data_IF_127254748659
#
_entry.id   IF_127254748659
#
_cell.length_a   1.000
_cell.length_b   1.000
_cell.length_c   1.000
_cell.angle_alpha   90.00
_cell.angle_beta   90.00
_cell.angle_gamma   90.00
#
_symmetry.space_group_name_H-M   'P 1'
#
loop_
_entity.id
_entity.type
_entity.pdbx_description
1 polymer ?
#
# COMPACT_ATOMS: atom_id res chain seq x y z
N UNK A 1 12.67 -4.51 11.38
CA UNK A 1 12.21 -4.98 9.66
C UNK A 1 12.55 -6.56 9.93
N UNK A 2 11.55 -7.01 10.39
CA UNK A 2 11.88 -8.63 10.71
C UNK A 2 11.50 -10.02 9.73
N UNK A 3 10.34 -9.04 8.91
CA UNK A 3 9.48 -10.10 7.95
C UNK A 3 11.12 -10.65 6.91
N UNK A 4 12.12 -9.77 5.83
CA UNK A 4 12.76 -10.34 5.17
C UNK A 4 14.26 -10.58 6.12
N UNK A 5 14.83 -11.75 6.14
CA UNK A 5 16.05 -12.34 6.25
C UNK A 5 17.47 -11.82 5.63
N UNK A 6 16.93 -11.54 3.72
CA UNK A 6 18.05 -10.99 2.97
C UNK A 6 17.44 -9.70 2.41
N UNK A 7 17.99 -8.62 1.79
CA UNK A 7 18.08 -7.69 0.70
C UNK A 7 16.77 -8.07 0.09
N UNK A 8 15.59 -7.39 0.21
CA UNK A 8 14.51 -7.13 -0.73
C UNK A 8 14.54 -7.16 -2.16
N UNK A 9 14.18 -7.57 -2.82
CA UNK A 9 14.32 -7.66 -4.28
C UNK A 9 13.57 -6.38 -5.31
N UNK A 10 12.85 -5.86 -4.67
CA UNK A 10 12.10 -4.60 -5.10
C UNK A 10 11.73 -3.71 -3.37
N UNK A 11 11.90 -2.14 -3.57
CA UNK A 11 11.28 -1.57 -2.63
C UNK A 11 10.51 -0.65 -3.16
N UNK A 12 8.80 -0.68 -2.69
CA UNK A 12 8.36 0.57 -3.95
C UNK A 12 8.20 1.86 -2.77
N UNK A 13 8.23 2.88 -2.97
CA UNK A 13 8.09 4.15 -1.96
C UNK A 13 7.07 4.91 -3.03
N UNK A 14 5.80 4.96 -2.26
CA UNK A 14 4.94 5.51 -2.82
C UNK A 14 3.80 6.57 -1.59
N UNK A 15 3.68 7.92 -2.57
CA UNK A 15 2.61 8.86 -2.16
C UNK A 15 1.62 8.00 -1.89
N UNK A 16 0.54 8.53 -1.46
CA UNK A 16 -0.76 8.22 -0.96
C UNK A 16 -1.49 8.68 -1.48
N UNK A 17 -1.61 10.48 -1.73
CA UNK A 17 -3.03 10.64 -2.06
C UNK A 17 -2.81 11.16 -3.48
N UNK A 18 -3.25 10.97 -4.64
CA UNK A 18 -3.71 11.25 -6.11
C UNK A 18 -2.08 10.27 -6.77
N UNK A 19 -1.32 9.48 -6.21
CA UNK A 19 -0.20 8.75 -6.38
C UNK A 19 -0.91 7.23 -6.55
N UNK A 20 -1.11 6.82 -4.84
CA UNK A 20 -1.53 4.97 -4.41
C UNK A 20 -2.96 5.34 -5.07
N UNK A 21 -3.87 6.04 -4.34
CA UNK A 21 -5.20 6.49 -3.94
C UNK A 21 -5.54 7.44 -4.66
N UNK A 22 -7.12 6.87 -5.51
CA UNK A 22 -7.39 7.25 -6.44
C UNK A 22 -8.72 8.52 -5.49
N UNK A 23 -8.79 9.42 -5.26
CA UNK A 23 -9.83 10.30 -4.79
C UNK A 23 -11.12 9.57 -5.33
N UNK A 24 -11.19 9.84 -7.17
CA UNK A 24 -12.04 10.36 -7.82
C UNK A 24 -12.77 8.69 -9.00
N UNK A 25 -11.70 8.17 -7.72
CA UNK A 25 -12.51 6.22 -8.38
C UNK A 25 -12.82 5.93 -7.21
N UNK A 26 -14.27 5.69 -7.01
CA UNK A 26 -15.00 5.44 -6.19
C UNK A 26 -15.38 4.14 -6.23
N UNK A 27 -14.74 3.43 -7.01
CA UNK A 27 -14.63 1.67 -7.40
C UNK A 27 -12.81 1.44 -6.92
N UNK A 28 -12.13 2.19 -6.27
CA UNK A 28 -11.27 1.94 -6.17
C UNK A 28 -10.08 0.58 -6.96
N UNK A 29 -10.24 0.38 -8.40
CA UNK A 29 -9.84 -0.06 -9.25
C UNK A 29 -8.26 -0.54 -9.32
N UNK A 30 -7.78 0.87 -9.44
CA UNK A 30 -6.56 1.13 -9.64
C UNK A 30 -5.34 0.48 -8.31
N UNK A 31 -6.05 1.07 -7.34
CA UNK A 31 -5.50 0.43 -5.99
C UNK A 31 -5.76 -1.18 -5.99
N UNK A 32 -7.15 -1.47 -6.08
CA UNK A 32 -7.42 -2.95 -5.49
C UNK A 32 -6.45 -4.25 -7.24
N UNK A 33 -6.28 -3.55 -8.04
CA UNK A 33 -4.61 -4.12 -9.47
C UNK A 33 -3.97 -4.06 -8.64
N UNK A 34 -3.19 -2.83 -8.03
CA UNK A 34 -1.88 -3.03 -7.13
C UNK A 34 -2.45 -4.05 -6.15
N UNK A 35 -2.90 -3.86 -5.25
CA UNK A 35 -3.13 -5.42 -4.03
C UNK A 35 -3.00 -6.35 -4.75
N UNK A 36 -4.18 -6.84 -5.78
CA UNK A 36 -3.56 -8.26 -6.05
C UNK A 36 -2.29 -8.29 -6.81
N UNK A 37 -1.72 -7.42 -7.57
CA UNK A 37 -0.36 -7.80 -7.96
C UNK A 37 0.50 -7.94 -6.80
N UNK A 38 0.36 -7.41 -6.04
CA UNK A 38 1.72 -6.83 -4.77
C UNK A 38 1.44 -7.75 -3.89
N UNK A 39 0.30 -8.47 -3.71
CA UNK A 39 0.38 -9.70 -2.78
C UNK A 39 0.68 -10.93 -3.46
N UNK A 40 0.67 -11.07 -4.59
CA UNK A 40 0.52 -12.12 -5.47
C UNK A 40 1.92 -12.62 -5.94
N UNK A 41 2.71 -11.21 -6.07
CA UNK A 41 4.01 -11.64 -6.82
C UNK A 41 5.25 -11.09 -6.21
N UNK A 42 5.28 -9.90 -5.13
CA UNK A 42 6.08 -9.33 -4.22
C UNK A 42 6.00 -9.34 -2.64
N UNK A 43 4.66 -9.75 -2.03
CA UNK A 43 4.92 -9.35 -1.09
C UNK A 43 5.81 -10.46 0.07
N UNK A 44 6.32 -11.62 -0.86
CA UNK A 44 7.05 -12.63 0.03
C UNK A 44 8.62 -12.29 0.17
N UNK A 45 8.75 -10.96 -0.89
CA UNK A 45 10.30 -10.80 -1.05
C UNK A 45 10.84 -9.07 -1.11
N UNK A 46 9.45 -8.41 -1.29
CA UNK A 46 9.51 -7.34 -1.69
C UNK A 46 9.42 -6.10 -0.60
N UNK A 47 9.09 -5.19 -0.24
CA UNK A 47 9.23 -4.09 0.77
C UNK A 47 8.19 -3.14 0.57
N UNK A 48 6.75 -2.59 0.94
CA UNK A 48 5.72 -1.89 0.63
C UNK A 48 6.17 -0.60 1.76
N UNK A 49 6.43 0.45 1.24
CA UNK A 49 7.05 1.50 1.78
C UNK A 49 5.25 2.97 1.00
N UNK A 50 5.05 3.11 2.57
CA UNK A 50 3.92 4.56 2.32
C UNK A 50 4.69 6.01 2.85
N UNK A 51 4.63 6.83 1.64
CA UNK A 51 5.65 8.09 2.16
C UNK A 51 4.56 9.43 2.00
N UNK A 52 3.82 9.82 2.98
CA UNK A 52 2.76 11.18 2.81
C UNK A 52 2.62 12.03 3.43
N UNK A 53 2.79 13.07 3.24
CA UNK A 53 2.01 14.22 3.92
C UNK A 53 1.14 13.88 4.87
N UNK A 54 0.49 13.11 5.29
CA UNK A 54 -0.38 12.75 6.28
C UNK A 54 -0.01 12.73 7.56
N UNK A 55 -0.63 13.32 8.51
CA UNK A 55 -0.44 12.85 9.94
C UNK A 55 -0.73 11.45 10.17
N UNK A 56 -0.27 10.48 11.18
CA UNK A 56 -0.29 9.47 11.57
C UNK A 56 -2.17 9.18 12.09
N UNK A 57 -2.71 10.29 12.47
CA UNK A 57 -3.81 10.22 12.32
C UNK A 57 -5.00 10.54 10.82
N UNK A 58 -4.85 11.30 10.30
CA UNK A 58 -5.25 11.23 9.04
C UNK A 58 -4.88 9.93 8.27
N UNK A 59 -3.58 9.55 8.14
CA UNK A 59 -2.88 8.32 7.60
C UNK A 59 -3.98 6.90 7.75
N UNK A 60 -4.38 7.00 9.14
CA UNK A 60 -5.32 5.92 9.68
C UNK A 60 -6.65 6.28 9.67
N UNK A 61 -7.09 7.17 9.18
CA UNK A 61 -8.50 7.64 8.97
C UNK A 61 -8.60 7.05 7.12
N UNK A 62 -7.57 7.25 6.72
CA UNK A 62 -7.83 6.77 5.11
C UNK A 62 -7.17 5.61 4.66
N UNK A 63 -6.56 5.05 5.47
CA UNK A 63 -6.69 2.95 5.95
C UNK A 63 -8.55 2.50 5.83
N UNK A 64 -9.19 3.34 6.85
CA UNK A 64 -10.17 2.63 7.10
C UNK A 64 -11.38 3.32 5.67
N UNK A 65 -10.93 4.65 4.84
CA UNK A 65 -12.16 4.27 3.61
C UNK A 65 -11.51 3.97 2.68
N UNK A 66 -10.27 3.44 2.31
CA UNK A 66 -9.67 2.66 1.07
C UNK A 66 -9.24 1.44 1.73
N UNK A 67 -9.29 0.85 0.36
CA UNK A 67 -8.77 -0.63 0.24
C UNK A 67 -6.97 -0.84 0.28
N UNK A 68 -6.72 0.20 1.02
CA UNK A 68 -5.35 -0.10 1.21
C UNK A 68 -4.12 -1.33 1.95
N UNK A 69 -3.35 -1.37 1.71
CA UNK A 69 -2.79 -2.54 1.85
C UNK A 69 -1.72 -2.52 3.29
N UNK A 70 -1.55 -2.99 4.33
CA UNK A 70 -0.86 -2.87 5.16
C UNK A 70 0.81 -2.68 4.71
N UNK A 71 1.57 -1.74 4.83
CA UNK A 71 2.83 -1.14 4.49
C UNK A 71 3.80 -1.89 5.60
N UNK A 72 5.12 -2.40 4.83
CA UNK A 72 6.00 -2.79 5.49
C UNK A 72 6.93 -1.36 6.67
N UNK A 73 6.67 -0.37 5.93
CA UNK A 73 7.28 1.08 6.68
C UNK A 73 6.40 2.12 6.39
N UNK A 74 5.99 3.06 6.96
CA UNK A 74 5.17 4.53 6.83
C UNK A 74 6.61 5.55 6.69
N UNK A 75 6.06 6.63 6.57
CA UNK A 75 7.08 7.79 6.50
C UNK A 75 5.52 8.73 6.35
N UNK A 76 5.72 9.57 7.58
CA UNK A 76 4.28 10.06 7.43
C UNK A 76 4.80 11.67 7.59
N UNK A 77 3.43 12.46 7.67
CA UNK A 77 4.12 14.13 8.22
C UNK A 77 4.89 14.60 6.65
N UNK A 78 4.98 14.48 5.63
CA UNK A 78 6.05 14.71 5.15
C UNK A 78 7.43 14.10 5.13
N UNK A 79 7.84 12.87 5.89
CA UNK A 79 8.94 12.80 5.92
C UNK A 79 9.80 13.08 7.60
N UNK A 80 8.34 13.64 8.62
CA UNK A 80 8.82 13.50 9.74
C UNK A 80 9.03 12.88 10.75
N UNK A 81 8.19 11.63 10.28
CA UNK A 81 7.97 10.96 10.80
C UNK A 81 8.23 9.46 10.36
N UNK A 82 9.11 8.48 10.66
CA UNK A 82 9.33 7.11 10.12
C UNK A 82 8.52 5.63 11.40
N UNK A 83 7.97 5.20 10.85
CA UNK A 83 7.45 4.13 11.64
C UNK A 83 7.12 2.51 11.40
N UNK A 84 6.98 1.48 11.79
CA UNK A 84 7.52 0.14 11.55
C UNK A 84 6.40 -0.74 11.85
N UNK A 85 6.06 -1.71 10.72
CA UNK A 85 5.14 -2.55 10.73
C UNK A 85 3.72 -2.43 11.30
N UNK A 86 2.69 -3.50 11.77
CA UNK A 86 1.44 -3.03 12.23
C UNK A 86 1.10 -2.18 13.18
N UNK A 87 2.11 -2.05 14.17
CA UNK A 87 1.95 -1.14 15.50
C UNK A 87 2.59 0.10 15.37
N UNK A 88 3.33 -0.14 14.08
CA UNK A 88 3.89 1.53 13.39
C UNK A 88 4.50 2.48 14.78
N UNK A 89 5.14 1.17 15.00
CA UNK A 89 6.49 1.87 15.67
C UNK A 89 7.50 2.75 15.26
N UNK A 90 7.70 3.90 16.37
CA UNK A 90 8.29 4.90 15.51
C UNK A 90 9.88 4.55 15.67
N UNK A 91 10.62 5.37 14.87
CA UNK A 91 12.29 5.46 14.48
C UNK A 91 12.64 6.13 15.90
N UNK A 92 13.08 5.98 16.67
CA UNK A 92 13.53 7.14 17.31
C UNK A 92 14.88 7.52 16.94
N UNK A 93 15.87 6.88 16.20
CA UNK A 93 16.99 7.34 15.79
C UNK A 93 16.82 8.24 14.44
N UNK A 94 15.62 8.44 13.80
CA UNK A 94 15.11 9.55 13.16
C UNK A 94 14.64 10.49 13.57
N UNK A 95 13.86 10.31 14.94
CA UNK A 95 13.65 11.60 15.93
C UNK A 95 14.75 12.14 16.23
N UNK A 96 15.66 11.23 16.70
CA UNK A 96 17.14 12.15 17.15
C UNK A 96 17.62 13.27 16.09
N UNK A 97 17.85 12.67 14.83
CA UNK A 97 18.48 13.54 13.34
C UNK A 97 17.43 14.42 13.59
N UNK A 98 16.32 14.93 13.37
CA UNK A 98 15.60 15.45 13.14
C UNK A 98 15.53 16.54 14.52
N UNK A 99 15.90 15.85 15.48
CA UNK A 99 16.29 16.96 16.86
C UNK A 99 17.36 17.98 16.31
N UNK A 100 18.34 18.03 15.84
CA UNK A 100 19.12 18.72 15.36
C UNK A 100 19.13 20.26 14.89
N UNK A 101 19.36 21.06 15.41
CA UNK A 101 18.70 22.37 15.27
C UNK A 101 17.42 22.89 14.68
N UNK A 102 16.18 22.33 15.41
CA UNK A 102 14.86 22.16 15.37
C UNK A 102 14.37 23.11 16.55
N UNK A 103 13.41 23.99 16.58
CA UNK A 103 12.65 23.78 17.98
C UNK A 103 11.32 24.74 17.58
N UNK A 104 10.43 24.06 17.37
CA UNK A 104 8.97 24.58 17.22
C UNK A 104 8.26 25.74 17.96
N UNK A 105 8.84 26.27 19.08
CA UNK A 105 8.27 26.64 19.60
C UNK A 105 8.89 28.47 19.26
N UNK A 106 10.18 28.52 18.73
CA UNK A 106 10.43 29.29 17.94
C UNK A 106 10.14 29.69 16.70
N UNK A 107 9.60 28.21 15.98
CA UNK A 107 8.85 28.52 13.86
C UNK A 107 7.31 29.40 14.78
N UNK A 108 6.80 28.63 15.44
CA UNK A 108 5.25 29.14 15.84
C UNK A 108 5.07 30.21 16.56
N UNK A 109 6.27 31.03 16.87
CA UNK A 109 6.70 32.43 17.95
C UNK A 109 6.84 33.26 15.92
N UNK A 110 7.14 32.90 14.92
CA UNK A 110 7.79 33.67 14.10
C UNK A 110 6.60 33.48 13.06
N UNK A 111 6.31 32.07 13.10
CA UNK A 111 5.14 31.96 11.96
C UNK A 111 3.75 32.95 12.63
N UNK A 112 3.70 33.08 13.75
CA UNK A 112 2.52 33.96 14.50
C UNK A 112 2.63 35.35 13.56
N UNK A 113 3.84 36.28 13.42
CA UNK A 113 4.04 37.38 12.83
C UNK A 113 3.44 37.63 11.35
N UNK A 114 3.19 36.48 10.59
CA UNK A 114 2.75 36.28 8.93
C UNK A 114 1.67 36.52 9.18
N UNK A 115 0.19 37.73 8.69
CA UNK A 115 -0.63 37.53 8.46
C UNK A 115 -1.19 36.68 7.31
N UNK A 116 -0.17 36.74 6.29
CA UNK A 116 -0.72 35.45 5.25
C UNK A 116 -0.86 34.10 5.41
N UNK A 117 0.03 33.74 6.95
CA UNK A 117 -0.13 32.58 7.27
C UNK A 117 -1.66 31.58 7.95
N UNK A 118 -2.03 31.01 7.54
CA UNK A 118 -3.71 30.14 7.89
C UNK A 118 -3.02 28.97 8.79
N UNK A 119 -2.87 28.83 10.19
CA UNK A 119 -2.69 27.56 10.51
C UNK A 119 -3.83 26.26 10.46
N UNK A 120 -2.80 25.02 10.05
CA UNK A 120 -4.09 24.20 9.70
C UNK A 120 -4.45 23.31 10.90
N UNK A 121 -5.24 22.43 10.89
CA UNK A 121 -5.76 21.74 12.08
C UNK A 121 -4.61 21.12 12.86
N UNK A 122 -5.02 20.58 14.37
CA UNK A 122 -4.33 20.50 14.72
C UNK A 122 -3.68 18.90 14.66
N UNK A 123 -4.44 18.06 14.39
CA UNK A 123 -3.83 16.81 13.71
C UNK A 123 -2.74 16.94 12.59
N UNK A 124 -2.49 17.92 11.74
CA UNK A 124 -1.19 18.56 11.35
C UNK A 124 -0.09 19.02 11.61
N UNK A 125 -0.39 19.43 13.07
CA UNK A 125 0.61 19.73 14.01
C UNK A 125 1.73 18.94 15.00
N UNK A 126 2.64 18.67 13.92
CA UNK A 126 3.29 17.39 14.23
C UNK A 126 4.93 17.96 15.37
N UNK A 127 5.60 17.31 16.21
CA UNK A 127 6.80 17.29 16.76
C UNK A 127 7.97 18.13 16.02
N UNK A 128 7.89 17.71 14.82
CA UNK A 128 8.80 18.42 13.52
C UNK A 128 8.08 18.91 12.50
N UNK A 129 6.96 19.35 12.73
CA UNK A 129 5.92 20.06 11.44
C UNK A 129 5.31 20.76 11.96
N UNK A 130 5.27 22.18 11.45
CA UNK A 130 4.31 22.81 11.41
C UNK A 130 3.76 23.69 10.15
N UNK A 131 2.49 23.56 10.21
CA UNK A 131 2.11 23.63 8.45
C UNK A 131 0.75 24.63 8.50
N UNK A 132 0.68 25.01 7.76
CA UNK A 132 0.01 26.20 6.86
C UNK A 132 -0.38 26.27 5.87
N UNK A 133 -1.40 27.17 6.03
CA UNK A 133 -2.11 27.55 4.31
C UNK A 133 -1.66 28.83 3.80
N UNK A 134 -1.21 28.67 2.37
CA UNK A 134 -1.17 30.39 2.09
C UNK A 134 -1.37 30.45 0.27
N UNK A 135 -2.20 31.48 0.04
CA UNK A 135 -1.99 31.83 -0.93
C UNK A 135 -0.59 31.59 -2.04
N UNK A 136 -1.07 31.33 -3.52
CA UNK A 136 -0.20 31.02 -4.20
C UNK A 136 0.95 32.18 -5.07
N UNK A 137 0.21 33.59 -4.95
CA UNK A 137 1.06 34.24 -5.38
C UNK A 137 1.76 34.75 -4.17
N UNK A 138 1.26 34.68 -2.75
CA UNK A 138 2.09 35.19 -1.32
C UNK A 138 3.38 34.17 -1.47
N UNK A 139 3.04 32.97 -1.58
CA UNK A 139 4.05 31.38 -1.10
C UNK A 139 5.61 31.81 -1.52
N UNK A 140 6.03 32.57 -2.63
CA UNK A 140 7.39 32.45 -2.64
C UNK A 140 8.45 33.78 -1.68
N UNK A 141 7.17 35.39 -1.29
CA UNK A 141 7.89 35.74 -0.51
C UNK A 141 7.94 35.32 0.93
N UNK A 142 6.71 34.82 1.39
CA UNK A 142 6.41 34.30 2.75
C UNK A 142 7.67 33.31 3.06
N UNK A 143 7.90 31.99 2.22
CA UNK A 143 8.68 30.99 2.26
C UNK A 143 10.06 32.23 2.49
N UNK A 144 10.73 33.09 1.08
CA UNK A 144 11.75 33.30 1.33
C UNK A 144 12.15 34.69 2.93
N UNK A 145 11.28 35.04 3.36
CA UNK A 145 11.57 36.05 4.62
C UNK A 145 11.55 35.31 5.85
N UNK A 146 10.74 34.19 5.64
CA UNK A 146 10.51 33.28 6.91
C UNK A 146 11.91 32.26 7.16
N UNK A 147 12.53 31.91 5.84
CA UNK A 147 13.48 31.60 5.97
C UNK A 147 14.67 32.04 6.67
N UNK A 148 15.07 33.06 6.03
CA UNK A 148 16.03 34.01 6.58
C UNK A 148 16.04 34.07 8.27
N UNK A 149 14.45 34.47 8.81
CA UNK A 149 14.24 34.92 9.94
C UNK A 149 14.86 33.68 10.93
N UNK A 150 14.18 32.38 10.56
CA UNK A 150 14.28 31.10 11.51
C UNK A 150 15.90 30.77 11.36
N UNK A 151 16.76 31.03 10.36
CA UNK A 151 18.38 30.88 9.82
C UNK A 151 18.85 31.71 11.14
N UNK A 152 18.35 33.38 11.17
CA UNK A 152 18.77 34.45 12.21
C UNK A 152 18.65 33.93 13.72
N UNK A 153 17.31 32.60 14.07
CA UNK A 153 17.34 32.46 15.20
C UNK A 153 17.62 31.00 15.27
N UNK A 154 18.64 30.73 14.27
CA UNK A 154 19.66 29.80 14.94
C UNK A 154 19.20 28.33 14.73
N UNK A 155 18.06 28.34 13.38
CA UNK A 155 17.25 26.83 13.62
C UNK A 155 17.71 26.56 12.14
N UNK A 156 17.64 25.54 11.62
CA UNK A 156 17.71 24.93 10.10
C UNK A 156 16.92 24.26 9.62
N UNK A 157 15.89 25.25 8.82
CA UNK A 157 14.63 24.54 8.73
C UNK A 157 14.46 24.46 6.95
N UNK A 158 13.54 23.35 6.54
CA UNK A 158 12.90 23.38 5.26
C UNK A 158 11.77 24.00 5.16
N UNK A 159 11.13 24.31 3.91
CA UNK A 159 10.26 25.15 3.71
C UNK A 159 9.77 24.28 2.38
N UNK A 160 8.42 23.75 3.01
CA UNK A 160 7.26 23.11 1.88
C UNK A 160 6.60 23.51 1.36
N UNK A 161 6.46 24.13 -0.31
CA UNK A 161 5.14 24.68 -0.46
C UNK A 161 4.25 23.20 -1.73
N UNK A 162 2.99 22.77 -1.49
CA UNK A 162 2.57 21.55 -2.09
C UNK A 162 1.12 21.95 -2.21
N UNK A 163 0.53 21.55 -3.31
CA UNK A 163 -0.92 21.14 -3.36
C UNK A 163 -1.76 22.46 -3.66
N UNK A 164 -0.59 23.74 -4.07
CA UNK A 164 -1.07 24.57 -4.68
C UNK A 164 -1.24 25.54 -3.25
N UNK A 165 -1.20 25.38 -1.79
CA UNK A 165 -1.94 26.28 -0.86
C UNK A 165 -1.59 25.63 -0.03
N UNK A 166 -0.71 24.61 0.86
CA UNK A 166 -0.41 23.95 1.82
C UNK A 166 1.50 24.46 1.54
N UNK A 167 1.57 25.00 3.29
CA UNK A 167 2.93 25.31 3.70
C UNK A 167 3.39 24.76 4.73
N UNK A 168 4.42 23.86 4.59
CA UNK A 168 4.92 23.21 5.62
C UNK A 168 6.37 23.84 6.18
N UNK A 169 6.54 23.54 7.27
CA UNK A 169 7.85 24.20 7.82
C UNK A 169 8.27 23.11 8.69
N UNK A 170 9.38 22.66 8.50
CA UNK A 170 10.10 21.10 8.90
C UNK A 170 11.65 21.56 9.32
N UNK A 171 12.22 20.56 9.62
CA UNK A 171 13.78 20.51 9.92
C UNK A 171 14.76 20.35 8.50
N UNK A 172 15.35 21.21 8.23
CA UNK A 172 16.15 20.81 7.33
C UNK A 172 16.74 19.78 6.65
N UNK A 173 16.93 18.52 7.40
CA UNK A 173 17.08 17.54 7.21
C UNK A 173 15.91 16.64 7.26
N UNK A 174 14.47 17.00 7.09
CA UNK A 174 13.14 15.95 7.19
C UNK A 174 13.17 16.23 5.38
N UNK A 175 11.70 15.86 5.12
CA UNK A 175 11.10 15.65 4.00
C UNK A 175 11.29 13.87 3.21
N UNK A 176 10.48 13.86 2.52
CA UNK A 176 9.82 12.58 1.88
C UNK A 176 11.54 11.76 1.46
N UNK A 177 12.50 12.84 0.59
CA UNK A 177 13.55 12.16 0.22
C UNK A 177 14.84 11.66 1.62
N UNK A 178 14.75 12.76 2.18
CA UNK A 178 15.76 12.43 3.24
C UNK A 178 15.34 11.40 4.05
N UNK A 179 14.24 11.14 4.16
CA UNK A 179 13.05 10.02 4.97
C UNK A 179 14.19 8.34 4.23
N UNK A 180 13.71 8.53 2.71
CA UNK A 180 13.91 7.63 2.07
C UNK A 180 15.34 7.33 2.09
N UNK A 181 16.64 8.02 2.09
CA UNK A 181 18.46 8.36 2.50
C UNK A 181 18.48 8.18 3.63
N UNK A 182 18.00 7.99 4.79
CA UNK A 182 18.08 7.64 5.96
C UNK A 182 17.76 6.14 6.42
N UNK A 183 16.30 5.89 5.47
CA UNK A 183 15.99 4.07 5.39
C UNK A 183 17.30 3.33 4.59
N UNK A 184 18.22 3.82 3.76
CA UNK A 184 18.91 3.01 2.25
C UNK A 184 19.94 3.06 3.25
N UNK A 185 20.50 4.43 3.89
CA UNK A 185 21.74 4.40 4.76
C UNK A 185 21.43 3.23 5.71
N UNK A 186 20.81 3.11 6.87
CA UNK A 186 20.15 2.34 7.70
C UNK A 186 20.11 1.04 7.15
N UNK A 187 19.43 0.46 5.94
CA UNK A 187 19.33 -0.84 5.47
C UNK A 187 20.77 -1.32 4.80
N UNK A 188 21.27 -0.19 4.36
CA UNK A 188 22.96 -0.71 4.22
C UNK A 188 23.87 -1.11 5.37
N UNK A 189 23.51 -0.03 6.44
CA UNK A 189 24.33 -0.93 7.76
C UNK A 189 24.02 -2.14 8.25
N UNK A 190 22.99 -2.59 8.04
CA UNK A 190 21.73 -3.72 8.61
C UNK A 190 22.27 -4.97 7.24
N UNK A 191 23.10 -4.60 5.83
CA UNK A 191 23.78 -5.69 5.06
C UNK A 191 22.19 -5.61 4.11
N UNK A 192 20.83 -4.90 4.65
CA UNK A 192 19.71 -5.42 3.71
C UNK A 192 19.24 -4.32 2.87
N UNK A 193 20.18 -3.50 2.39
CA UNK A 193 19.48 -2.49 0.87
C UNK A 193 18.76 -3.41 -0.06
N UNK A 194 17.91 -2.92 -0.13
CA UNK A 194 17.00 -3.68 -1.44
C UNK A 194 17.93 -3.71 -3.00
N UNK A 195 17.62 -4.77 -4.08
CA UNK A 195 18.08 -4.84 -4.90
C UNK A 195 17.50 -3.28 -6.17
N UNK A 196 16.30 -3.20 -5.69
CA UNK A 196 15.86 -2.26 -6.81
C UNK A 196 14.98 -1.59 -5.45
N UNK A 197 14.79 -0.49 -5.49
CA UNK A 197 13.94 1.20 -5.06
C UNK A 197 12.91 1.79 -6.54
N UNK A 198 11.44 1.69 -6.37
CA UNK A 198 10.97 2.82 -7.04
C UNK A 198 10.20 3.69 -6.04
N UNK A 199 10.64 5.04 -6.32
CA UNK A 199 9.67 5.96 -5.93
C UNK A 199 8.58 6.21 -6.59
N UNK A 200 7.44 6.81 -6.15
CA UNK A 200 6.05 7.45 -6.84
C UNK A 200 5.30 8.33 -5.79
N UNK A 201 5.10 8.85 -7.16
CA UNK A 201 4.70 10.89 -6.64
C UNK A 201 4.33 11.26 -7.61
N UNK A 202 2.98 12.44 -6.91
CA UNK A 202 2.45 13.45 -8.04
C UNK A 202 2.50 14.72 -7.45
N UNK A 203 3.04 15.50 -6.17
CA UNK A 203 3.15 16.34 -5.94
C UNK A 203 4.79 17.06 -5.57
N UNK A 204 4.63 18.50 -5.53
CA UNK A 204 5.94 19.17 -5.06
C UNK A 204 6.65 18.44 -3.62
N UNK A 205 5.67 17.67 -3.20
CA UNK A 205 6.42 17.26 -1.61
C UNK A 205 7.08 15.64 -2.01
N UNK A 206 7.26 15.43 -3.08
CA UNK A 206 7.68 13.94 -3.63
C UNK A 206 8.81 14.31 -4.53
N UNK A 207 9.38 15.38 -5.31
CA UNK A 207 10.29 16.01 -6.06
C UNK A 207 11.73 15.28 -5.25
N UNK A 208 12.05 15.59 -3.98
CA UNK A 208 13.32 14.73 -3.44
C UNK A 208 13.27 13.43 -3.60
N UNK A 209 12.11 12.64 -3.48
CA UNK A 209 12.00 11.53 -3.62
C UNK A 209 13.46 11.15 -5.30
N UNK A 210 13.01 11.34 -5.97
CA UNK A 210 12.99 11.34 -7.55
C UNK A 210 14.90 11.94 -7.34
N UNK A 211 15.61 12.49 -6.29
CA UNK A 211 16.88 12.84 -6.30
C UNK A 211 17.73 12.14 -5.63
N UNK A 212 17.21 10.91 -5.31
CA UNK A 212 18.07 9.93 -4.42
C UNK A 212 18.68 8.96 -5.34
N UNK A 213 20.02 8.87 -4.90
CA UNK A 213 20.72 7.69 -6.60
C UNK A 213 20.31 6.46 -5.91
N UNK A 214 20.39 5.87 -7.75
CA UNK A 214 20.28 4.43 -7.47
C UNK A 214 18.72 4.31 -7.15
N UNK A 215 17.72 5.19 -7.01
CA UNK A 215 16.26 5.08 -7.26
C UNK A 215 15.65 5.27 -8.62
N UNK A 216 14.10 4.55 -9.04
CA UNK A 216 14.45 4.28 -10.20
C UNK A 216 12.59 5.57 -9.53
N UNK A 217 12.20 6.42 -10.44
CA UNK A 217 11.42 7.27 -10.28
C UNK A 217 10.01 7.36 -11.25
N UNK A 218 8.85 7.14 -11.06
CA UNK A 218 7.48 7.57 -11.51
C UNK A 218 6.87 8.37 -11.12
N UNK A 219 6.49 9.30 -11.75
CA UNK A 219 5.57 10.47 -11.86
C UNK A 219 4.60 10.00 -12.51
N UNK A 220 3.60 9.74 -11.62
CA UNK A 220 2.15 9.43 -12.13
C UNK A 220 1.24 10.31 -13.15
N UNK A 221 0.66 10.30 -14.35
CA UNK A 221 0.26 10.61 -15.27
C UNK A 221 -1.05 11.96 -14.72
N UNK A 222 -1.05 12.13 -13.10
CA UNK A 222 -2.05 13.22 -12.75
C UNK A 222 -0.85 13.97 -12.05
N UNK A 223 0.04 13.95 -12.16
CA UNK A 223 1.12 14.98 -11.25
C UNK A 223 0.87 16.17 -11.29
N UNK A 224 1.22 17.16 -10.60
CA UNK A 224 0.75 18.21 -10.28
C UNK A 224 1.83 19.25 -11.45
N UNK A 225 1.35 20.25 -11.55
CA UNK A 225 2.41 21.47 -12.13
C UNK A 225 3.36 21.55 -11.59
N UNK A 226 3.39 21.98 -10.12
CA UNK A 226 4.74 22.00 -9.48
C UNK A 226 5.92 20.93 -9.80
N UNK A 227 5.44 19.18 -9.72
CA UNK A 227 6.76 18.51 -9.93
C UNK A 227 6.57 18.39 -11.21
N UNK A 228 5.50 18.38 -12.36
CA UNK A 228 5.95 18.46 -13.73
C UNK A 228 7.39 19.55 -14.11
N UNK A 229 7.04 20.80 -13.38
CA UNK A 229 8.13 21.88 -13.79
C UNK A 229 9.77 21.70 -13.25
N UNK A 230 9.17 21.15 -11.71
CA UNK A 230 10.75 20.21 -11.38
C UNK A 230 11.71 19.37 -12.19
N UNK A 231 10.49 18.29 -12.49
CA UNK A 231 11.09 17.72 -13.30
C UNK A 231 11.94 17.74 -14.65
N UNK A 232 11.07 18.98 -15.43
CA UNK A 232 11.66 19.56 -16.68
C UNK A 232 12.97 20.35 -16.38
N UNK A 233 13.12 20.70 -15.31
CA UNK A 233 14.30 21.40 -14.51
C UNK A 233 15.83 20.80 -14.49
N UNK A 234 15.03 19.51 -13.93
CA UNK A 234 15.79 18.97 -12.57
C UNK A 234 16.69 17.33 -13.36
N UNK A 235 15.43 16.87 -14.24
CA UNK A 235 15.16 15.49 -14.15
C UNK A 235 14.93 14.57 -15.35
N UNK A 236 14.56 15.67 -16.23
CA UNK A 236 14.07 15.80 -17.79
C UNK A 236 15.08 14.86 -18.69
N UNK A 237 16.41 14.38 -18.53
CA UNK A 237 16.95 13.84 -19.23
C UNK A 237 17.76 12.70 -18.32
N UNK A 238 16.61 12.19 -17.12
CA UNK A 238 17.22 10.98 -16.25
C UNK A 238 16.73 10.07 -16.84
N UNK A 239 17.01 8.99 -17.54
CA UNK A 239 16.36 7.80 -17.78
C UNK A 239 16.13 6.76 -16.89
N UNK A 240 15.93 7.23 -15.39
CA UNK A 240 15.69 6.33 -14.19
C UNK A 240 14.30 6.97 -14.01
N UNK A 241 13.67 8.05 -14.20
CA UNK A 241 12.65 9.04 -14.04
C UNK A 241 11.49 8.83 -15.27
N UNK A 242 10.44 8.12 -15.30
CA UNK A 242 9.70 8.59 -15.84
C UNK A 242 8.68 9.57 -15.38
N UNK A 243 7.62 9.74 -16.55
CA UNK A 243 5.98 10.38 -16.55
C UNK A 243 5.29 9.55 -17.40
N UNK A 244 4.66 8.64 -16.17
CA UNK A 244 3.44 7.81 -16.52
C UNK A 244 2.11 8.28 -17.76
N UNK A 245 1.88 7.07 -18.69
CA UNK A 245 0.69 7.33 -19.43
C UNK A 245 -0.88 7.02 -18.42
N UNK A 246 -0.56 6.56 -17.31
CA UNK A 246 -1.87 5.91 -16.20
C UNK A 246 -1.40 6.77 -15.15
N UNK A 247 -2.60 7.30 -14.08
CA UNK A 247 -2.79 7.99 -13.43
C UNK A 247 -2.58 6.57 -11.86
N UNK A 248 -2.10 7.32 -10.72
CA UNK A 248 -2.28 6.62 -9.41
C UNK A 248 -1.57 5.30 -9.95
N UNK A 249 -2.35 4.23 -8.47
CA UNK A 249 -1.43 3.40 -8.73
C UNK A 249 -1.58 2.50 -9.85
N UNK A 250 -2.39 2.28 -11.30
CA UNK A 250 -1.73 2.03 -12.28
C UNK A 250 -0.61 2.48 -13.11
N UNK A 251 -0.58 3.76 -12.73
CA UNK A 251 0.91 4.12 -13.04
C UNK A 251 2.22 3.68 -12.60
N UNK A 252 2.00 3.14 -10.86
CA UNK A 252 3.11 2.98 -10.55
C UNK A 252 2.85 1.02 -11.18
N UNK A 253 2.26 0.85 -11.29
CA UNK A 253 2.35 -0.64 -12.53
C UNK A 253 2.44 -0.49 -13.48
N UNK A 254 2.57 0.23 -14.36
CA UNK A 254 3.23 0.74 -15.66
C UNK A 254 4.53 0.83 -15.53
N UNK A 255 4.87 1.68 -14.20
CA UNK A 255 6.68 1.86 -14.13
C UNK A 255 7.20 0.55 -13.69
N UNK A 256 6.56 -0.63 -12.72
CA UNK A 256 7.11 -1.94 -12.33
C UNK A 256 7.47 -2.49 -14.08
N UNK A 257 6.90 -2.39 -15.00
CA UNK A 257 7.19 -2.84 -16.31
C UNK A 257 8.18 -2.17 -17.14
N UNK A 258 7.75 -0.62 -17.16
CA UNK A 258 8.55 -0.15 -17.66
C UNK A 258 10.61 -0.44 -17.61
N UNK A 259 10.53 -0.42 -16.42
CA UNK A 259 12.01 -0.69 -15.20
C UNK A 259 12.38 -1.50 -15.43
N UNK A 260 11.59 -3.05 -15.80
CA UNK A 260 12.00 -4.43 -15.79
C UNK A 260 11.81 -4.86 -14.03
N UNK A 261 11.12 -4.39 -13.52
CA UNK A 261 11.42 -4.58 -11.62
C UNK A 261 10.69 -5.81 -11.29
N UNK A 262 10.09 -6.39 -12.52
CA UNK A 262 9.46 -7.76 -12.15
C UNK A 262 7.78 -7.73 -13.12
N UNK A 263 6.93 -8.98 -12.63
CA UNK A 263 5.87 -9.16 -13.60
C UNK A 263 4.22 -7.66 -12.98
N UNK A 264 4.12 -7.33 -14.28
CA UNK A 264 2.97 -6.24 -13.92
C UNK A 264 1.96 -5.98 -14.56
N UNK A 265 1.54 -7.53 -14.61
CA UNK A 265 -0.05 -7.79 -15.26
C UNK A 265 -0.76 -7.77 -13.66
N UNK A 266 -1.66 -7.21 -13.34
CA UNK A 266 -2.41 -7.79 -12.09
C UNK A 266 -3.08 -8.75 -12.69
N UNK A 267 -3.45 -10.30 -11.43
CA UNK A 267 -4.32 -10.95 -11.89
C UNK A 267 -5.98 -10.45 -11.51
N UNK A 268 -6.18 -9.26 -11.26
CA UNK A 268 -7.41 -9.06 -11.28
C UNK A 268 -7.70 -8.12 -12.60
N UNK A 269 -6.77 -8.39 -13.62
CA UNK A 269 -7.16 -7.83 -15.16
C UNK A 269 -6.79 -8.91 -15.89
N UNK A 270 -7.42 -10.30 -15.77
CA UNK A 270 -7.17 -11.44 -16.33
C UNK A 270 -8.19 -11.81 -16.51
N UNK A 271 -8.71 -12.55 -17.95
CA UNK A 271 -9.61 -13.37 -17.75
C UNK A 271 -9.81 -14.48 -16.50
N UNK A 272 -10.91 -14.96 -15.85
CA UNK A 272 -11.29 -16.26 -15.45
C UNK A 272 -10.05 -17.46 -15.79
N UNK A 273 -10.39 -17.70 -17.36
CA UNK A 273 -9.31 -19.07 -17.63
C UNK A 273 -8.27 -18.98 -17.66
N UNK A 274 -7.98 -17.69 -17.34
CA UNK A 274 -6.47 -17.22 -17.74
C UNK A 274 -5.64 -17.11 -16.37
N UNK A 275 -6.30 -16.66 -15.33
CA UNK A 275 -6.45 -16.84 -14.18
C UNK A 275 -5.95 -18.09 -13.57
N UNK A 276 -6.65 -18.92 -13.87
CA UNK A 276 -6.29 -20.20 -13.56
C UNK A 276 -5.04 -21.35 -14.17
N UNK A 277 -4.63 -20.46 -15.25
CA UNK A 277 -3.21 -21.14 -16.39
C UNK A 277 -2.60 -20.38 -15.02
N UNK A 278 -1.56 -21.06 -14.43
CA UNK A 278 -0.51 -21.34 -13.91
C UNK A 278 0.01 -22.53 -14.49
N UNK A 279 1.63 -21.80 -14.40
CA UNK A 279 2.47 -23.39 -15.02
C UNK A 279 3.93 -23.58 -13.47
N UNK A 280 3.63 -22.74 -12.51
CA UNK A 280 3.98 -23.55 -11.21
C UNK A 280 3.20 -23.33 -9.74
N UNK A 281 3.52 -24.24 -8.94
CA UNK A 281 3.00 -23.82 -7.77
C UNK A 281 3.66 -22.63 -6.63
N UNK A 282 2.68 -21.86 -6.71
CA UNK A 282 2.56 -20.11 -6.09
C UNK A 282 1.41 -19.85 -5.05
N UNK A 283 1.53 -20.46 -3.70
CA UNK A 283 0.64 -20.63 -2.59
C UNK A 283 0.57 -19.13 -2.60
N UNK A 284 0.92 -17.85 -2.59
CA UNK A 284 0.24 -16.78 -2.77
C UNK A 284 -0.43 -16.19 -3.67
N UNK A 285 0.15 -16.54 -4.88
CA UNK A 285 -1.27 -16.36 -6.13
C UNK A 285 -1.91 -17.08 -5.84
N UNK A 286 -2.04 -18.54 -5.37
CA UNK A 286 -3.31 -19.42 -5.54
C UNK A 286 -4.21 -18.78 -4.14
N UNK A 287 -3.99 -18.14 -3.25
CA UNK A 287 -4.95 -17.30 -2.34
C UNK A 287 -5.36 -15.86 -2.77
N UNK A 288 -4.77 -15.39 -3.94
CA UNK A 288 -5.72 -14.25 -4.28
C UNK A 288 -6.10 -14.85 -5.76
N UNK A 289 -5.60 -15.54 -6.00
CA UNK A 289 -6.44 -16.23 -7.53
C UNK A 289 -8.07 -16.50 -6.68
N UNK A 290 -8.15 -17.23 -5.51
CA UNK A 290 -9.36 -17.74 -4.93
C UNK A 290 -10.40 -16.65 -4.66
N UNK A 291 -9.53 -15.61 -3.76
CA UNK A 291 -10.20 -14.43 -3.43
C UNK A 291 -10.93 -13.63 -4.57
N UNK A 292 -10.02 -13.71 -5.54
CA UNK A 292 -10.85 -12.79 -6.95
C UNK A 292 -11.71 -13.37 -7.68
N UNK A 293 -11.94 -14.88 -7.31
CA UNK A 293 -12.89 -15.52 -8.01
C UNK A 293 -14.10 -15.84 -6.94
N UNK A 294 -13.94 -15.59 -5.83
CA UNK A 294 -15.29 -15.21 -4.80
C UNK A 294 -15.66 -13.82 -5.11
N UNK A 295 -14.67 -13.43 -5.43
CA UNK A 295 -15.53 -11.49 -5.52
C UNK A 295 -16.26 -11.80 -7.18
N UNK A 296 -16.14 -12.55 -8.36
CA UNK A 296 -16.47 -12.15 -9.56
C UNK A 296 -17.88 -13.28 -9.07
N UNK A 297 -17.60 -14.23 -8.20
CA UNK A 297 -19.20 -15.48 -8.23
C UNK A 297 -19.84 -14.71 -7.33
N UNK A 298 -19.40 -13.96 -6.03
CA UNK A 298 -20.38 -13.38 -5.68
C UNK A 298 -21.43 -11.86 -6.40
N UNK A 299 -20.33 -11.05 -7.72
CA UNK A 299 -21.06 -10.26 -8.06
C UNK A 299 -21.94 -10.85 -9.40
N UNK A 300 -22.02 -11.91 -9.66
CA UNK A 300 -22.18 -12.75 -10.83
C UNK A 300 -21.81 -12.79 -12.15
N UNK A 301 -20.27 -12.11 -11.96
CA UNK A 301 -19.56 -11.93 -13.27
C UNK A 301 -18.63 -12.72 -14.08
N UNK A 302 -19.38 -14.12 -13.61
CA UNK A 302 -18.87 -15.42 -14.41
C UNK A 302 -19.51 -16.10 -15.30
N UNK A 303 -19.19 -16.34 -16.21
CA UNK A 303 -19.33 -17.49 -17.84
C UNK A 303 -19.88 -18.86 -17.17
N UNK A 304 -20.36 -19.72 -17.40
CA UNK A 304 -20.92 -21.30 -16.71
C UNK A 304 -20.57 -21.83 -15.43
N UNK A 305 -21.14 -20.70 -14.25
CA UNK A 305 -20.63 -20.94 -12.90
C UNK A 305 -20.56 -21.97 -12.57
N UNK A 306 -21.81 -23.47 -13.26
CA UNK A 306 -21.61 -24.59 -12.78
C UNK A 306 -20.22 -25.17 -13.01
N UNK A 307 -19.36 -25.38 -13.99
CA UNK A 307 -18.06 -25.61 -14.43
C UNK A 307 -17.29 -25.21 -13.11
N UNK A 308 -17.05 -23.97 -12.99
CA UNK A 308 -16.05 -23.07 -12.09
C UNK A 308 -16.45 -23.75 -10.82
N UNK A 309 -17.52 -23.99 -10.45
CA UNK A 309 -17.86 -24.65 -8.89
C UNK A 309 -17.55 -26.03 -8.54
N UNK A 310 -17.42 -27.16 -9.93
CA UNK A 310 -17.15 -27.98 -10.03
C UNK A 310 -15.83 -28.23 -9.56
N UNK A 311 -14.75 -27.19 -10.46
CA UNK A 311 -13.11 -27.08 -10.09
C UNK A 311 -12.71 -26.54 -8.41
N UNK A 312 -13.95 -25.92 -8.26
CA UNK A 312 -13.51 -25.57 -6.65
C UNK A 312 -13.84 -26.12 -5.69
N UNK A 313 -14.52 -27.36 -5.81
CA UNK A 313 -14.69 -28.96 -5.23
C UNK A 313 -13.33 -29.57 -5.71
N UNK A 314 -12.97 -29.79 -6.69
CA UNK A 314 -11.82 -30.54 -7.14
C UNK A 314 -10.43 -29.77 -6.33
N UNK A 315 -10.32 -28.80 -6.26
CA UNK A 315 -9.58 -28.38 -5.48
C UNK A 315 -9.35 -28.16 -3.73
N UNK A 316 -10.50 -29.00 -3.45
CA UNK A 316 -10.41 -29.03 -1.92
C UNK A 316 -10.28 -29.96 -1.53
N UNK A 317 -9.51 -30.90 -0.26
CA UNK A 317 -9.54 -31.89 -0.13
C UNK A 317 -10.86 -32.88 0.51
N UNK A 318 -11.59 -33.74 0.11
CA UNK A 318 -12.33 -34.46 0.78
C UNK A 318 -12.71 -34.89 2.05
N UNK A 319 -11.65 -34.46 2.64
CA UNK A 319 -11.35 -34.56 4.08
C UNK A 319 -11.29 -33.56 4.77
N UNK A 320 -11.40 -32.46 3.66
CA UNK A 320 -10.33 -30.62 4.03
C UNK A 320 -11.59 -30.20 5.22
N UNK A 321 -11.04 -29.39 6.17
CA UNK A 321 -11.95 -28.71 7.08
C UNK A 321 -11.85 -27.07 7.11
N UNK A 322 -12.86 -27.11 7.13
CA UNK A 322 -13.01 -24.86 7.50
C UNK A 322 -13.51 -24.60 8.68
N UNK A 323 -12.77 -24.08 9.27
CA UNK A 323 -13.65 -23.03 11.06
C UNK A 323 -13.56 -21.70 10.26
N UNK A 324 -14.63 -21.52 10.48
CA UNK A 324 -15.58 -20.23 10.32
C UNK A 324 -15.33 -19.20 11.65
N UNK A 325 -15.35 -17.71 11.45
CA UNK A 325 -14.64 -17.12 12.37
C UNK A 325 -15.95 -17.09 13.58
N UNK A 326 -16.80 -17.86 13.35
CA UNK A 326 -18.37 -17.81 14.28
C UNK A 326 -17.96 -18.89 15.27
N UNK A 327 -17.07 -19.92 15.35
CA UNK A 327 -15.96 -21.15 15.93
C UNK A 327 -16.84 -22.09 15.39
N UNK A 328 -17.45 -22.56 13.89
CA UNK A 328 -18.36 -23.21 13.80
C UNK A 328 -17.19 -24.19 12.90
N UNK A 329 -16.73 -25.50 12.84
CA UNK A 329 -16.18 -26.48 11.90
C UNK A 329 -17.28 -27.23 10.98
N UNK A 330 -17.10 -27.05 9.68
CA UNK A 330 -17.17 -27.54 8.65
C UNK A 330 -16.57 -28.56 7.25
N UNK A 331 -17.05 -29.27 6.76
CA UNK A 331 -16.37 -29.92 5.40
C UNK A 331 -16.04 -28.26 4.56
N UNK A 332 -14.87 -28.58 4.00
CA UNK A 332 -14.83 -27.71 2.89
C UNK A 332 -15.79 -28.03 1.67
N UNK A 333 -15.81 -28.78 1.19
CA UNK A 333 -16.90 -29.63 0.31
C UNK A 333 -18.41 -29.12 1.15
N UNK A 334 -19.04 -29.54 1.67
CA UNK A 334 -19.99 -28.60 2.18
C UNK A 334 -20.05 -27.25 2.15
N UNK A 335 -19.17 -26.50 2.80
CA UNK A 335 -19.13 -24.73 2.39
C UNK A 335 -18.57 -24.55 0.73
N UNK A 336 -18.37 -25.24 0.37
CA UNK A 336 -18.08 -24.76 -1.16
C UNK A 336 -19.50 -25.06 -2.01
N UNK A 337 -20.04 -26.43 -1.26
CA UNK A 337 -21.86 -26.86 -1.98
C UNK A 337 -22.56 -25.51 -1.86
N UNK A 338 -22.15 -24.73 -0.89
CA UNK A 338 -23.39 -23.50 -0.41
C UNK A 338 -23.46 -22.39 -1.22
N UNK A 339 -21.94 -22.01 -1.79
CA UNK A 339 -21.60 -21.38 -2.83
C UNK A 339 -22.59 -21.33 -3.63
N UNK A 340 -23.07 -22.30 -4.34
CA UNK A 340 -24.11 -22.41 -5.53
C UNK A 340 -25.11 -20.79 -4.56
N UNK A 341 -25.78 -21.46 -3.51
CA UNK A 341 -26.96 -20.52 -3.45
C UNK A 341 -26.67 -19.25 -3.05
N UNK A 342 -25.46 -18.47 -3.36
CA UNK A 342 -24.70 -17.39 -2.82
C UNK A 342 -24.48 -16.54 -5.07
N UNK A 343 -24.43 -17.23 -5.24
CA UNK A 343 -24.20 -16.85 -6.98
C UNK A 343 -24.44 -15.83 -7.06
N UNK A 344 -23.87 -14.34 -7.72
CA UNK A 344 -24.86 -12.88 -7.72
C UNK A 344 -25.67 -12.65 -7.10
N UNK A 345 -25.53 -12.80 -5.34
CA UNK A 345 -26.20 -12.62 -4.40
C UNK A 345 -25.82 -10.47 -3.80
N UNK A 346 -24.28 -10.30 -4.94
CA UNK A 346 -23.87 -9.27 -4.71
C UNK A 346 -23.79 -7.98 -5.95
N UNK A 347 -24.86 -9.16 -7.30
CA UNK A 347 -24.70 -8.42 -8.53
C UNK A 347 -25.13 -6.81 -8.48
N UNK A 348 -24.64 -6.30 -9.03
CA UNK A 348 -24.60 -4.55 -9.22
C UNK A 348 -24.50 -3.53 -8.01
N UNK A 349 -24.17 -4.47 -6.75
CA UNK A 349 -24.10 -3.81 -5.52
C UNK A 349 -21.96 -3.28 -5.78
N UNK A 350 -21.95 -2.17 -5.02
CA UNK A 350 -20.70 -1.92 -4.63
C UNK A 350 -19.72 -2.79 -3.61
N UNK A 351 -19.39 -4.46 -4.33
CA UNK A 351 -18.55 -5.51 -3.34
C UNK A 351 -17.24 -5.59 -3.74
N UNK A 352 -16.39 -5.55 -3.23
CA UNK A 352 -15.41 -6.04 -3.12
C UNK A 352 -14.57 -7.12 -2.28
N UNK A 353 -13.90 -8.04 -2.67
CA UNK A 353 -12.76 -8.78 -2.16
C UNK A 353 -11.24 -8.42 -2.25
N UNK A 354 -10.42 -8.66 -1.31
CA UNK A 354 -8.75 -8.32 -1.62
C UNK A 354 -8.17 -9.17 -0.05
N UNK A 355 -7.08 -9.61 -0.23
CA UNK A 355 -6.00 -10.16 0.90
C UNK A 355 -4.71 -9.07 0.97
N UNK A 356 -4.60 -9.02 2.24
CA UNK A 356 -3.21 -8.29 2.67
C UNK A 356 -2.63 -9.47 3.71
N UNK A 357 -1.32 -9.21 3.32
CA UNK A 357 -0.02 -9.66 4.08
C UNK A 357 -0.41 -11.21 4.10
N UNK A 358 0.04 -11.59 2.37
CA UNK A 358 -0.15 -12.96 2.27
C UNK A 358 1.14 -13.10 2.81
N UNK A 359 1.44 -14.13 3.61
CA UNK A 359 2.61 -15.22 4.12
C UNK A 359 2.63 -16.35 3.94
N UNK A 360 3.17 -17.12 2.96
CA UNK A 360 3.51 -18.77 3.00
C UNK A 360 4.78 -19.02 3.58
N UNK A 361 4.51 -19.63 4.36
CA UNK A 361 5.57 -20.67 5.03
C UNK A 361 5.44 -22.36 4.24
N UNK A 362 6.34 -22.49 4.36
CA UNK A 362 6.55 -23.92 3.65
C UNK A 362 6.94 -24.73 5.30
N UNK A 363 5.88 -26.04 5.22
CA UNK A 363 5.54 -26.75 6.08
C UNK A 363 6.46 -28.06 5.55
N UNK A 364 6.54 -28.58 4.54
CA UNK A 364 7.19 -29.62 4.07
C UNK A 364 7.76 -29.39 2.59
N UNK A 365 8.00 -30.60 1.77
CA UNK A 365 8.48 -30.34 0.31
C UNK A 365 7.05 -30.22 -0.88
N UNK A 366 5.81 -30.55 0.08
CA UNK A 366 4.63 -30.38 -0.69
C UNK A 366 3.19 -29.82 -0.24
N UNK A 367 4.02 -28.71 1.02
CA UNK A 367 2.77 -27.88 1.91
C UNK A 367 2.88 -26.91 2.17
N UNK A 368 2.48 -26.07 2.15
CA UNK A 368 2.67 -24.40 2.75
C UNK A 368 1.18 -24.54 3.83
N UNK A 369 1.99 -23.27 5.07
CA UNK A 369 0.62 -22.80 6.11
C UNK A 369 1.27 -21.43 5.38
N UNK A 370 0.05 -20.87 4.70
CA UNK A 370 -0.65 -19.71 4.21
C UNK A 370 -0.99 -18.37 5.50
N UNK A 371 -0.82 -17.75 5.94
CA UNK A 371 -1.28 -16.34 7.10
C UNK A 371 -1.69 -15.23 5.85
N UNK A 372 -2.62 -14.98 6.06
CA UNK A 372 -3.06 -13.17 5.99
C UNK A 372 -4.58 -12.43 6.23
N UNK A 373 -4.94 -11.77 5.79
CA UNK A 373 -5.93 -10.78 6.28
C UNK A 373 -7.02 -10.84 4.85
N UNK A 374 -8.13 -11.65 5.15
CA UNK A 374 -9.23 -11.43 4.06
C UNK A 374 -10.20 -10.22 4.30
N UNK A 375 -10.28 -9.45 3.69
CA UNK A 375 -11.11 -8.32 3.62
C UNK A 375 -12.21 -7.79 2.55
N UNK A 376 -13.43 -8.36 2.90
CA UNK A 376 -14.72 -8.09 1.96
C UNK A 376 -15.20 -6.20 2.43
N UNK A 377 -15.62 -5.91 0.95
CA UNK A 377 -16.21 -4.52 1.35
C UNK A 377 -17.57 -4.73 0.75
N UNK A 378 -18.79 -4.32 1.46
CA UNK A 378 -20.39 -4.33 0.80
C UNK A 378 -20.48 -2.44 1.21
N UNK A 379 -20.61 -2.09 0.11
CA UNK A 379 -21.04 -0.40 0.01
C UNK A 379 -19.22 0.37 1.07
N UNK A 380 -19.94 1.12 2.67
CA UNK A 380 -19.55 1.34 3.58
C UNK A 380 -18.91 0.21 4.62
N UNK A 381 -19.94 -1.12 4.37
CA UNK A 381 -19.27 -1.90 5.73
C UNK A 381 -17.67 -2.74 5.08
N UNK A 382 -17.04 -2.96 5.72
CA UNK A 382 -15.88 -3.43 6.01
C UNK A 382 -15.82 -4.70 6.96
N UNK A 383 -15.53 -5.41 6.57
CA UNK A 383 -15.16 -6.79 7.12
C UNK A 383 -14.20 -7.27 7.26
N UNK A 384 -12.88 -7.71 8.35
CA UNK A 384 -12.20 -8.37 8.30
C UNK A 384 -11.89 -9.41 9.02
N UNK A 385 -11.42 -11.15 8.87
CA UNK A 385 -10.87 -11.88 9.39
C UNK A 385 -9.28 -11.79 8.86
N UNK A 386 -8.57 -12.90 10.14
CA UNK A 386 -6.71 -13.03 9.94
C UNK A 386 -7.56 -14.80 9.41
N UNK A 387 -6.95 -15.17 8.48
CA UNK A 387 -6.91 -16.73 7.74
C UNK A 387 -5.37 -17.08 7.82
N UNK A 388 -6.24 -18.71 7.89
CA UNK A 388 -4.99 -19.45 8.08
C UNK A 388 -5.49 -20.68 7.30
N UNK A 389 -4.63 -21.34 6.19
CA UNK A 389 -5.05 -22.21 4.82
C UNK A 389 -4.10 -22.86 4.99
N UNK A 390 -3.79 -24.43 4.72
CA UNK A 390 -3.16 -25.47 4.24
C UNK A 390 -3.31 -25.60 2.97
N UNK A 391 -2.51 -25.29 2.08
CA UNK A 391 -2.40 -25.62 0.72
C UNK A 391 -1.50 -27.17 0.50
N UNK A 392 -1.90 -27.32 -0.61
CA UNK A 392 -0.69 -29.14 -0.75
C UNK A 392 -0.68 -29.30 -2.71
N UNK A 393 0.76 -29.52 -2.51
CA UNK A 393 0.57 -29.61 -4.58
C UNK A 393 0.90 -31.48 -4.39
N UNK A 394 0.97 -32.03 -3.33
CA UNK A 394 0.65 -33.59 -3.52
C UNK A 394 -0.55 -33.87 -4.47
N UNK A 395 0.07 -34.80 -5.25
CA UNK A 395 -0.67 -35.89 -6.23
C UNK A 395 -1.27 -35.03 -7.14
N UNK A 396 -1.38 -33.73 -7.55
CA UNK A 396 -1.67 -32.46 -8.37
C UNK A 396 -0.69 -32.03 -9.43
N UNK A 397 -0.97 -31.73 -10.44
CA UNK A 397 0.08 -30.76 -11.74
C UNK A 397 -0.08 -29.50 -11.40
N UNK A 398 0.64 -28.31 -11.34
CA UNK A 398 0.18 -26.56 -11.57
C UNK A 398 -0.88 -26.36 -12.39
N UNK A 399 -1.08 -27.22 -13.43
CA UNK A 399 -1.99 -26.55 -14.39
C UNK A 399 -3.31 -26.97 -13.30
N UNK A 400 -3.51 -27.54 -12.84
CA UNK A 400 -4.77 -28.44 -11.56
C UNK A 400 -4.89 -27.21 -10.35
N UNK A 401 -3.73 -26.76 -9.85
CA UNK A 401 -3.70 -25.80 -8.63
C UNK A 401 -3.55 -26.26 -7.18
N UNK A 402 -2.99 -25.57 -6.34
CA UNK A 402 -2.91 -26.45 -5.08
C UNK A 402 -4.28 -27.07 -4.26
N UNK A 403 -4.18 -28.37 -3.63
CA UNK A 403 -5.47 -28.51 -2.88
C UNK A 403 -5.29 -27.79 -1.64
N UNK A 404 -6.35 -27.41 -1.67
CA UNK A 404 -6.90 -26.71 0.10
C UNK A 404 -7.64 -27.83 0.81
N UNK A 405 -6.86 -27.97 2.21
CA UNK A 405 -6.77 -28.77 3.24
C UNK A 405 -7.42 -28.44 4.49
N UNK A 406 -7.16 -27.06 4.45
CA UNK A 406 -7.47 -26.55 5.90
C UNK A 406 -7.66 -25.07 5.62
N UNK A 407 -8.85 -24.35 6.10
CA UNK A 407 -9.35 -22.85 6.07
C UNK A 407 -9.55 -22.86 7.36
N UNK A 408 -8.74 -21.87 8.66
CA UNK A 408 -9.68 -21.40 9.79
C UNK A 408 -9.31 -19.98 9.56
N UNK A 409 -10.69 -18.69 9.83
CA UNK A 409 -10.89 -17.81 10.09
C UNK A 409 -11.12 -17.13 11.14
N UNK A 410 -10.15 -16.16 11.78
CA UNK A 410 -10.78 -15.10 13.10
C UNK A 410 -11.04 -14.20 13.16
N UNK A 411 -12.28 -13.47 13.73
CA UNK A 411 -12.68 -12.30 13.24
C UNK A 411 -11.75 -11.67 13.64
N UNK A 412 -11.47 -10.30 13.45
CA UNK A 412 -10.47 -8.97 13.54
C UNK A 412 -11.21 -8.46 14.50
N UNK A 413 -10.56 -8.00 15.34
CA UNK A 413 -10.82 -6.70 16.23
C UNK A 413 -11.74 -5.56 16.00
N UNK A 414 -12.79 -5.51 16.36
CA UNK A 414 -13.84 -4.78 16.05
C UNK A 414 -14.38 -4.83 14.27
N UNK A 415 -14.42 -6.21 14.28
CA UNK A 415 -15.03 -6.81 12.94
C UNK A 415 -15.90 -7.66 13.51
N UNK A 416 -17.39 -7.17 13.28
CA UNK A 416 -18.50 -8.63 13.18
C UNK A 416 -19.09 -8.41 12.54
N UNK A 417 -19.78 -9.52 11.91
CA UNK A 417 -20.61 -9.44 10.94
C UNK A 417 -22.45 -10.56 11.89
N UNK A 418 -22.97 -10.19 11.99
CA UNK A 418 -24.25 -10.88 12.07
C UNK A 418 -24.86 -11.65 11.10
N UNK A 419 -24.03 -11.49 9.60
CA UNK A 419 -24.52 -12.73 8.74
C UNK A 419 -24.03 -13.68 8.90
N UNK A 420 -24.78 -14.52 8.96
CA UNK A 420 -24.78 -16.06 9.21
C UNK A 420 -24.50 -16.54 7.89
N UNK A 421 -24.34 -16.18 6.80
CA UNK A 421 -23.84 -16.76 5.60
C UNK A 421 -22.46 -16.05 5.03
N UNK A 422 -21.36 -15.82 6.00
CA UNK A 422 -20.11 -15.25 5.79
C UNK A 422 -19.71 -16.78 5.54
N UNK A 423 -18.92 -16.31 4.08
CA UNK A 423 -18.76 -17.77 3.50
C UNK A 423 -17.09 -17.70 3.54
N UNK A 424 -15.91 -18.78 3.06
CA UNK A 424 -14.26 -19.22 3.09
C UNK A 424 -13.61 -17.67 2.63
#
# INVERSE_FOLDING_TARGET
MNRLTSSARLMIVSDLDHTMVDHHDPENLSILRFNALWEAKYRHDSLLVFSTGRSPTLYKQLRKEKPMLTPDITILSVGTEITYGNAMVPDEGWVDVLNHKWDKKIVTEETSKFPELTLQSETEQRPHKVSFKVEKEKAQEVMKNLSEILVKRGLDVKIIYSGGMDLDILPQGAGKGQALAYLHKKMVAEGKLPKNTLACGDSGNDAELFTIPDVHGVMVKNAQEELLQWYAENAKNNPMIIHADETCAAGIIQAIGHFKLGPNTSPRDLPLPDLFKVDDFDPAYEVVKFYLFLEKWFRGDIENPEQYLENLKAVCSSSGSYFSPFGVEQSLHEVIGKLEECYGEKKGKKFRIWVDQVFPSQLDSNTWLVKFKKLEQSGEEQICCFTTVILSSKDVKPSQGLTWVHVHQTWMDGSTSDNKNWFL
#
